data_IF_038995818296
#
_entry.id   IF_038995818296
#
_cell.length_a   1.000
_cell.length_b   1.000
_cell.length_c   1.000
_cell.angle_alpha   90.00
_cell.angle_beta   90.00
_cell.angle_gamma   90.00
#
_symmetry.space_group_name_H-M   'P 1'
#
loop_
_entity.id
_entity.type
_entity.pdbx_description
1 polymer ?
#
# COMPACT_ATOMS: atom_id res chain seq x y z
N UNK A 1 30.42 5.05 23.83
CA UNK A 1 29.10 4.81 23.92
C UNK A 1 28.02 5.05 23.83
N UNK A 2 28.04 6.70 23.63
CA UNK A 2 26.65 7.29 23.84
C UNK A 2 26.84 8.12 21.98
N UNK A 3 28.89 8.56 22.15
CA UNK A 3 28.96 9.58 20.77
C UNK A 3 28.98 8.87 19.67
N UNK A 4 29.26 7.76 19.32
CA UNK A 4 29.13 6.65 18.17
C UNK A 4 27.45 6.91 18.02
N UNK A 5 26.23 6.51 19.10
CA UNK A 5 24.72 7.08 18.60
C UNK A 5 24.51 8.52 18.03
N UNK A 6 25.06 9.28 19.02
CA UNK A 6 24.91 10.90 18.47
C UNK A 6 25.45 11.27 17.30
N UNK A 7 26.35 10.75 16.83
CA UNK A 7 26.87 10.76 15.24
C UNK A 7 25.85 9.99 13.93
N UNK A 8 25.15 9.31 14.69
CA UNK A 8 24.24 8.38 13.90
C UNK A 8 23.39 9.38 13.50
N UNK A 9 22.57 10.07 14.45
CA UNK A 9 21.32 11.05 14.68
C UNK A 9 21.80 11.98 13.84
N UNK A 10 23.04 12.81 14.12
CA UNK A 10 23.79 14.02 13.50
C UNK A 10 23.88 14.08 11.87
N UNK A 11 24.36 12.59 11.55
CA UNK A 11 24.04 12.52 9.91
C UNK A 11 22.99 11.87 9.62
N UNK A 12 22.32 12.71 9.53
CA UNK A 12 20.60 12.77 8.87
C UNK A 12 20.18 11.31 8.83
N UNK A 13 18.89 11.27 8.17
CA UNK A 13 18.24 10.03 8.28
C UNK A 13 18.94 8.94 7.28
N UNK A 14 18.63 7.50 7.61
CA UNK A 14 19.30 6.68 6.83
C UNK A 14 18.62 7.04 5.29
N UNK A 15 18.95 6.37 3.75
CA UNK A 15 18.84 6.59 2.70
C UNK A 15 17.25 6.00 3.00
N UNK A 16 16.30 6.46 2.14
CA UNK A 16 15.05 5.51 1.97
C UNK A 16 15.33 4.27 1.21
N UNK A 17 15.26 3.08 1.83
CA UNK A 17 15.73 2.04 0.67
C UNK A 17 14.52 1.62 0.19
N UNK A 18 13.73 2.31 -0.33
CA UNK A 18 12.56 2.03 -1.80
C UNK A 18 11.58 3.57 -1.61
N UNK A 19 11.20 3.35 -2.68
CA UNK A 19 10.49 4.85 -3.34
C UNK A 19 8.37 4.47 -3.02
N UNK A 20 8.60 3.68 -2.37
CA UNK A 20 6.92 3.15 -2.03
C UNK A 20 6.37 4.70 -0.98
N UNK A 21 5.55 5.28 -1.65
CA UNK A 21 4.05 5.94 -0.74
C UNK A 21 2.77 5.65 -0.57
N UNK A 22 2.16 6.18 0.49
CA UNK A 22 1.02 6.04 0.70
C UNK A 22 0.39 6.39 -0.74
N UNK A 23 -0.83 5.09 -0.92
CA UNK A 23 -1.41 5.68 -2.51
C UNK A 23 -0.92 4.73 -3.77
N UNK A 24 0.43 4.38 -3.69
CA UNK A 24 0.64 3.40 -4.53
C UNK A 24 0.29 2.25 -4.17
N UNK A 25 0.11 1.32 -5.93
CA UNK A 25 -0.13 0.17 -5.67
C UNK A 25 0.34 -0.86 -6.09
N UNK A 26 0.91 -1.89 -5.15
CA UNK A 26 1.56 -3.17 -4.98
C UNK A 26 0.94 -4.50 -5.11
N UNK A 27 1.74 -5.37 -5.51
CA UNK A 27 1.44 -6.72 -6.09
C UNK A 27 2.10 -7.26 -4.60
N UNK A 28 2.63 -8.19 -3.82
CA UNK A 28 2.61 -8.97 -2.71
C UNK A 28 2.97 -10.38 -2.93
N UNK A 29 4.11 -10.89 -2.46
CA UNK A 29 5.61 -11.73 -2.99
C UNK A 29 4.20 -12.93 -1.77
N UNK A 30 4.38 -14.75 -2.68
CA UNK A 30 3.56 -15.60 -2.03
C UNK A 30 4.46 -16.31 -0.98
N UNK A 31 5.08 -16.45 -0.25
CA UNK A 31 6.08 -17.36 0.32
C UNK A 31 5.67 -18.88 -0.23
N UNK A 32 4.79 -19.39 0.34
CA UNK A 32 4.16 -20.60 0.12
C UNK A 32 3.23 -20.76 -1.11
N UNK A 33 3.77 -21.16 -2.11
CA UNK A 33 2.99 -21.24 -3.70
C UNK A 33 2.72 -22.69 -3.73
N UNK A 34 1.82 -22.91 -4.41
CA UNK A 34 1.50 -24.56 -4.88
C UNK A 34 2.09 -24.81 -6.29
N UNK A 35 1.98 -25.59 -6.86
CA UNK A 35 2.68 -25.94 -8.23
C UNK A 35 1.89 -25.78 -9.15
N UNK A 36 2.16 -24.35 -9.98
CA UNK A 36 1.83 -23.43 -11.19
C UNK A 36 0.54 -22.46 -10.39
N UNK A 37 1.01 -21.95 -9.54
CA UNK A 37 0.29 -20.69 -8.87
C UNK A 37 0.60 -19.65 -9.32
N UNK A 38 0.20 -18.40 -9.47
CA UNK A 38 1.05 -17.22 -9.78
C UNK A 38 1.38 -16.62 -8.32
N UNK A 39 2.83 -15.79 -8.50
CA UNK A 39 4.04 -15.47 -7.81
C UNK A 39 3.43 -14.76 -7.00
N UNK A 40 2.70 -13.48 -7.32
CA UNK A 40 2.43 -12.73 -7.21
C UNK A 40 0.93 -12.91 -7.06
N UNK A 41 0.69 -12.25 -5.38
CA UNK A 41 -0.50 -12.39 -4.97
C UNK A 41 -1.25 -11.05 -5.79
N UNK A 42 -2.76 -9.96 -6.08
CA UNK A 42 -3.21 -9.33 -6.49
C UNK A 42 -3.18 -7.98 -5.73
N UNK A 43 -3.31 -7.05 -6.45
CA UNK A 43 -3.18 -5.50 -6.07
C UNK A 43 -3.54 -5.20 -4.74
N UNK A 44 -2.40 -4.67 -4.27
CA UNK A 44 -3.05 -4.06 -2.82
C UNK A 44 -2.36 -2.45 -3.04
N UNK A 45 -3.26 -1.69 -2.08
CA UNK A 45 -3.16 -0.90 -1.86
C UNK A 45 -2.21 -0.22 -0.60
N UNK A 46 -0.89 0.65 -0.76
CA UNK A 46 -0.38 0.98 -0.01
C UNK A 46 -0.80 2.48 0.89
N UNK A 47 -1.07 1.63 2.32
CA UNK A 47 -1.90 3.00 3.34
C UNK A 47 -1.07 3.39 3.63
N UNK A 48 0.50 3.12 5.13
CA UNK A 48 1.75 3.25 5.40
C UNK A 48 2.99 3.00 4.45
N UNK A 49 4.16 3.82 4.81
CA UNK A 49 5.00 3.61 3.97
C UNK A 49 5.93 4.06 5.02
N UNK A 50 7.27 2.70 5.88
CA UNK A 50 8.10 3.05 6.72
C UNK A 50 9.13 2.80 5.82
N UNK A 51 10.88 3.20 6.30
CA UNK A 51 11.78 2.89 5.48
C UNK A 51 11.96 1.02 5.04
N UNK A 52 11.46 0.22 5.37
CA UNK A 52 12.13 -0.73 5.46
C UNK A 52 10.68 -2.19 4.85
N UNK A 53 9.72 -1.36 5.51
CA UNK A 53 8.13 -1.94 5.18
C UNK A 53 7.10 -0.93 5.11
N UNK A 54 5.84 -1.90 4.20
CA UNK A 54 4.58 -1.29 3.87
C UNK A 54 3.56 -1.86 4.64
N UNK A 55 2.79 -1.04 4.92
CA UNK A 55 1.39 -1.23 5.33
C UNK A 55 0.45 -1.20 4.42
N UNK A 56 -0.06 -2.54 3.84
CA UNK A 56 -1.35 -2.68 2.55
C UNK A 56 -2.25 -2.75 3.29
N UNK A 57 -3.24 -2.38 2.42
CA UNK A 57 -4.99 -2.84 2.56
C UNK A 57 -5.39 -4.14 2.89
N UNK A 58 -5.87 -4.46 3.57
CA UNK A 58 -6.70 -6.11 3.59
C UNK A 58 -5.70 -6.75 3.70
N UNK A 59 -4.21 -6.43 4.72
CA UNK A 59 -3.26 -7.24 5.46
C UNK A 59 -3.11 -6.29 6.11
N UNK A 60 -3.28 -7.84 7.52
CA UNK A 60 -3.00 -6.81 9.30
C UNK A 60 -1.53 -7.03 9.35
N UNK A 61 -0.65 -7.94 9.08
CA UNK A 61 0.97 -7.90 8.83
C UNK A 61 1.47 -6.78 7.86
N UNK A 62 2.86 -6.21 8.55
CA UNK A 62 3.61 -5.55 7.53
C UNK A 62 3.91 -5.98 6.89
N UNK A 63 4.51 -5.97 5.50
CA UNK A 63 5.52 -6.29 4.18
C UNK A 63 6.42 -5.76 4.27
N UNK A 64 7.58 -6.17 4.16
CA UNK A 64 8.80 -6.18 3.60
C UNK A 64 9.33 -5.53 2.24
N UNK A 65 9.36 -4.46 2.00
CA UNK A 65 9.52 -3.76 0.74
C UNK A 65 10.02 -4.44 -0.49
N UNK A 66 11.19 -5.28 0.09
CA UNK A 66 11.36 -6.57 -0.99
C UNK A 66 10.84 -7.40 -1.58
N UNK A 67 9.62 -7.76 -0.95
CA UNK A 67 8.90 -8.95 -1.46
C UNK A 67 7.60 -8.07 -1.93
N UNK A 68 7.68 -6.74 -2.13
CA UNK A 68 6.45 -5.76 -2.49
C UNK A 68 7.30 -5.92 -3.96
N UNK A 69 6.09 -5.87 -5.29
CA UNK A 69 6.40 -5.16 -6.11
C UNK A 69 5.09 -3.81 -7.04
N UNK A 70 6.11 -2.90 -7.49
CA UNK A 70 4.75 -1.84 -8.23
C UNK A 70 4.10 -2.73 -8.71
N UNK A 71 2.65 -2.32 -8.83
CA UNK A 71 1.52 -2.22 -9.95
C UNK A 71 1.15 -1.27 -10.55
N UNK A 72 1.23 -1.20 -11.98
CA UNK A 72 0.75 -0.14 -12.97
C UNK A 72 -0.66 -0.63 -12.93
N UNK A 73 -1.36 1.38 -12.11
CA UNK A 73 -2.46 1.68 -12.42
C UNK A 73 -3.14 1.36 -13.77
N UNK A 74 -2.89 2.01 -14.48
CA UNK A 74 -3.27 1.18 -16.40
C UNK A 74 -3.43 -0.56 -16.40
N UNK A 75 -2.61 -1.13 -16.01
CA UNK A 75 -2.44 -2.38 -15.67
C UNK A 75 -3.73 -3.21 -14.79
N UNK A 76 -3.70 -2.13 -13.86
CA UNK A 76 -5.16 -2.41 -12.75
C UNK A 76 -6.72 -2.49 -13.87
N UNK A 77 -6.89 -3.77 -14.16
CA UNK A 77 -7.98 -4.05 -14.65
C UNK A 77 -9.15 -2.82 -13.49
N UNK A 78 -10.32 -2.77 -14.63
CA UNK A 78 -11.37 -1.44 -13.60
C UNK A 78 -11.66 -2.83 -12.54
N UNK A 79 -11.73 -3.84 -12.74
CA UNK A 79 -12.35 -4.70 -11.43
C UNK A 79 -11.60 -4.35 -10.10
N UNK A 80 -10.16 -3.72 -10.27
CA UNK A 80 -9.30 -4.03 -8.86
C UNK A 80 -9.23 -2.71 -8.56
N UNK A 81 -9.76 -1.49 -8.90
CA UNK A 81 -9.72 0.14 -8.45
C UNK A 81 -11.19 0.16 -7.27
N UNK A 82 -10.88 0.36 -6.55
CA UNK A 82 -12.09 0.64 -5.90
C UNK A 82 -12.99 2.12 -6.30
N UNK A 83 -14.54 1.16 -6.84
CA UNK A 83 -15.26 2.27 -6.97
C UNK A 83 -15.77 2.84 -6.07
N UNK A 84 -15.24 4.13 -5.71
CA UNK A 84 -16.35 4.89 -4.90
C UNK A 84 -16.94 6.05 -5.84
N UNK A 85 -18.06 5.68 -4.75
CA UNK A 85 -19.26 6.61 -5.31
C UNK A 85 -19.52 7.63 -4.13
N UNK A 86 -19.21 9.04 -4.54
CA UNK A 86 -20.16 10.05 -3.92
C UNK A 86 -21.34 10.50 -3.70
N UNK A 87 -21.98 9.97 -2.63
CA UNK A 87 -23.28 10.29 -2.58
C UNK A 87 -23.45 12.36 -1.96
N UNK A 88 -23.96 12.60 -2.71
CA UNK A 88 -24.70 14.30 -1.88
C UNK A 88 -25.47 13.84 -1.26
N UNK A 89 -25.82 14.15 0.25
CA UNK A 89 -27.06 14.32 0.82
C UNK A 89 -27.90 15.50 0.63
N UNK A 90 -29.08 15.02 -0.14
CA UNK A 90 -30.53 15.30 -0.36
C UNK A 90 -30.86 16.33 0.09
N UNK A 91 -30.39 16.18 1.75
CA UNK A 91 -31.09 17.33 2.80
C UNK A 91 -29.80 18.58 3.25
N UNK A 92 -29.18 18.19 3.30
CA UNK A 92 -27.77 18.90 3.81
C UNK A 92 -26.65 18.61 2.50
N UNK A 93 -26.68 20.35 1.82
CA UNK A 93 -25.83 20.45 1.00
C UNK A 93 -24.34 20.58 1.36
N UNK A 94 -23.56 20.02 2.69
CA UNK A 94 -22.46 20.16 3.20
C UNK A 94 -22.21 19.01 3.55
N UNK A 95 -23.30 18.09 3.41
CA UNK A 95 -22.99 16.33 3.17
C UNK A 95 -22.91 15.77 2.48
N UNK A 96 -21.47 14.73 2.31
CA UNK A 96 -21.03 13.95 1.28
C UNK A 96 -20.84 12.68 1.91
N UNK A 97 -21.47 11.48 1.69
CA UNK A 97 -21.37 10.26 1.67
C UNK A 97 -20.46 9.26 0.31
N UNK A 98 -19.36 8.73 1.53
CA UNK A 98 -18.90 8.38 0.58
C UNK A 98 -19.02 6.56 0.42
N UNK A 99 -19.47 6.02 -0.52
CA UNK A 99 -19.65 4.50 -0.50
C UNK A 99 -18.53 3.90 -1.43
N UNK A 100 -17.33 2.86 -1.06
CA UNK A 100 -17.17 1.80 -2.00
C UNK A 100 -18.06 0.93 -1.86
N UNK A 101 -18.14 0.75 -3.17
CA UNK A 101 -18.89 -0.31 -4.51
C UNK A 101 -17.88 -1.68 -4.57
N UNK A 102 -18.58 -2.45 -3.33
CA UNK A 102 -17.73 -4.04 -3.92
C UNK A 102 -18.68 -4.66 -4.97
N UNK A 103 -17.91 -4.81 -5.94
CA UNK A 103 -18.40 -5.88 -6.87
C UNK A 103 -18.91 -7.44 -6.57
N UNK A 104 -20.15 -7.77 -6.74
CA UNK A 104 -20.35 -9.28 -6.16
C UNK A 104 -19.65 -10.26 -6.88
#
# INVERSE_FOLDING_TARGET
TWKRLKALYESGPPPEPHRYWPGDWVYVHHHRQETLEPRWKRPFLVILATPTALKVDSISAWVHYTHTRPADLFALREEFLPQWKAEIDKTNPLKLKLRRQQKP
#
